data_IF_336386277243
#
_entry.id   IF_336386277243
#
_cell.length_a   1.000
_cell.length_b   1.000
_cell.length_c   1.000
_cell.angle_alpha   90.00
_cell.angle_beta   90.00
_cell.angle_gamma   90.00
#
_symmetry.space_group_name_H-M   'P 1'
#
loop_
_entity.id
_entity.type
_entity.pdbx_description
1 polymer ?
#
# COMPACT_ATOMS: atom_id res chain seq x y z
N UNK A 1 17.04 12.43 -9.82
CA UNK A 1 15.81 11.71 -9.43
C UNK A 1 14.76 12.19 -9.70
N UNK A 2 13.99 11.62 -10.78
CA UNK A 2 12.14 11.81 -11.20
C UNK A 2 11.69 12.56 -10.01
N UNK A 3 11.06 12.91 -10.47
CA UNK A 3 9.77 14.16 -9.58
C UNK A 3 8.29 13.81 -9.97
N UNK A 4 7.97 12.94 -10.92
CA UNK A 4 6.95 13.00 -10.92
C UNK A 4 6.98 11.17 -12.07
N UNK A 5 6.07 10.44 -11.60
CA UNK A 5 5.75 9.33 -12.51
C UNK A 5 4.54 9.34 -13.74
N UNK A 6 4.31 9.31 -14.34
CA UNK A 6 2.85 8.88 -15.33
C UNK A 6 1.40 8.41 -14.51
N UNK A 7 0.68 9.31 -14.54
CA UNK A 7 -1.15 8.90 -13.97
C UNK A 7 -0.98 7.41 -14.04
N UNK A 8 -0.74 6.34 -15.08
CA UNK A 8 -0.86 5.11 -15.40
C UNK A 8 -0.56 4.61 -13.99
N UNK A 9 1.08 4.50 -13.70
CA UNK A 9 1.88 4.29 -12.84
C UNK A 9 1.19 4.64 -11.55
N UNK A 10 0.83 5.26 -11.16
CA UNK A 10 0.05 6.35 -9.61
C UNK A 10 -1.00 5.25 -9.50
N UNK A 11 -1.46 5.28 -10.92
CA UNK A 11 -3.29 4.50 -10.58
C UNK A 11 -2.89 2.81 -10.05
N UNK A 12 -1.86 2.06 -10.80
CA UNK A 12 -1.38 0.75 -10.41
C UNK A 12 -0.99 0.67 -9.34
N UNK A 13 -0.02 1.88 -8.51
CA UNK A 13 0.37 1.47 -7.22
C UNK A 13 -0.48 1.88 -6.21
N UNK A 14 -1.58 2.69 -6.44
CA UNK A 14 -3.07 3.07 -5.68
C UNK A 14 -4.29 1.82 -5.42
N UNK A 15 -4.35 1.43 -6.86
CA UNK A 15 -5.05 -0.14 -6.57
C UNK A 15 -3.85 -1.64 -6.38
N UNK A 16 -2.96 -1.66 -6.12
CA UNK A 16 -1.50 -2.52 -5.52
C UNK A 16 -1.90 -2.12 -4.16
N UNK A 17 -1.67 -0.97 -3.96
CA UNK A 17 -1.91 -0.10 -2.22
C UNK A 17 -3.33 -0.73 -1.61
N UNK A 18 -4.36 -0.44 -2.13
CA UNK A 18 -5.92 -1.18 -2.04
C UNK A 18 -5.93 -2.41 -1.85
N UNK A 19 -5.29 -3.39 -2.58
CA UNK A 19 -5.84 -4.46 -2.76
C UNK A 19 -5.17 -5.64 -1.67
N UNK A 20 -3.08 -5.27 -1.47
CA UNK A 20 -2.62 -5.08 -0.65
C UNK A 20 -3.07 -5.31 0.84
N UNK A 21 -3.88 -4.07 1.35
CA UNK A 21 -4.84 -3.38 2.69
C UNK A 21 -5.75 -4.05 3.08
N UNK A 22 -6.88 -4.58 1.67
CA UNK A 22 -7.79 -5.42 2.01
C UNK A 22 -7.91 -6.63 2.18
N UNK A 23 -6.42 -7.19 1.54
CA UNK A 23 -6.17 -8.81 1.70
C UNK A 23 -5.82 -9.03 3.32
N UNK A 24 -4.49 -8.25 3.86
CA UNK A 24 -4.09 -7.99 4.82
C UNK A 24 -5.41 -8.03 6.15
N UNK A 25 -6.22 -7.14 6.00
CA UNK A 25 -7.54 -6.90 6.62
C UNK A 25 -8.20 -8.34 6.99
N UNK A 26 -8.56 -8.25 5.67
CA UNK A 26 -9.55 -9.30 5.52
C UNK A 26 -9.07 -10.92 6.31
N UNK A 27 -7.76 -11.06 5.96
CA UNK A 27 -6.85 -12.32 6.57
C UNK A 27 -7.21 -12.22 8.11
N UNK A 28 -7.11 -11.00 8.50
CA UNK A 28 -7.09 -10.65 9.94
C UNK A 28 -8.37 -11.04 10.62
N UNK A 29 -9.36 -11.04 9.50
CA UNK A 29 -10.78 -10.57 10.10
C UNK A 29 -11.15 -11.94 9.84
N UNK A 30 -10.65 -13.38 9.16
CA UNK A 30 -10.71 -14.59 9.22
C UNK A 30 -12.09 -14.08 7.48
N UNK A 31 -11.89 -13.67 7.08
CA UNK A 31 -13.28 -13.20 5.58
C UNK A 31 -11.78 -13.60 4.40
N UNK A 32 -11.87 -15.54 4.26
CA UNK A 32 -10.72 -15.66 3.44
C UNK A 32 -11.50 -15.60 1.74
N UNK A 33 -12.45 -15.88 1.75
CA UNK A 33 -12.92 -15.17 0.30
C UNK A 33 -12.75 -14.02 -0.48
N UNK A 34 -13.03 -13.25 0.61
CA UNK A 34 -12.52 -11.67 -0.38
C UNK A 34 -10.81 -11.81 -0.01
N UNK A 35 -10.19 -12.26 0.80
CA UNK A 35 -8.64 -12.17 1.06
C UNK A 35 -8.26 -12.91 -0.38
N UNK A 36 -8.91 -13.68 -0.78
CA UNK A 36 -8.08 -14.31 -1.56
C UNK A 36 -8.33 -13.85 -2.69
N UNK A 37 -9.45 -12.72 -2.88
CA UNK A 37 -10.03 -11.78 -4.38
C UNK A 37 -8.58 -11.28 -3.99
N UNK A 38 -8.49 -10.24 -3.24
CA UNK A 38 -7.87 -9.28 -2.72
C UNK A 38 -6.18 -9.65 -3.08
N UNK A 39 -5.99 -10.79 -2.65
CA UNK A 39 -4.52 -11.32 -2.74
C UNK A 39 -4.41 -11.43 -4.63
N UNK A 40 -5.21 -11.90 -5.61
CA UNK A 40 -5.31 -12.35 -6.39
C UNK A 40 -4.97 -10.82 -7.53
N UNK A 41 -5.86 -10.15 -6.97
CA UNK A 41 -5.60 -7.92 -7.64
C UNK A 41 -4.43 -7.60 -6.84
N UNK A 42 -3.96 -8.09 -6.16
CA UNK A 42 -2.65 -7.45 -5.79
C UNK A 42 -1.59 -8.24 -6.42
N UNK A 43 -1.26 -9.15 -6.99
CA UNK A 43 -0.72 -10.16 -7.69
C UNK A 43 -0.44 -9.44 -9.07
N UNK A 44 -1.79 -9.35 -10.11
CA UNK A 44 -2.21 -8.83 -11.16
C UNK A 44 -1.86 -6.99 -10.95
N UNK A 45 -1.86 -6.19 -9.80
CA UNK A 45 -1.45 -4.53 -10.33
C UNK A 45 0.01 -4.96 -9.51
N UNK A 46 0.75 -5.81 -8.61
CA UNK A 46 2.01 -6.17 -8.74
C UNK A 46 2.77 -5.96 -9.67
N UNK A 47 2.42 -6.78 -11.01
CA UNK A 47 2.83 -6.97 -12.38
C UNK A 47 2.48 -6.08 -13.20
N UNK A 48 1.62 -5.44 -13.51
CA UNK A 48 1.22 -4.09 -13.82
C UNK A 48 2.41 -3.29 -13.53
N UNK A 49 2.46 -3.01 -11.83
CA UNK A 49 3.16 -2.35 -11.70
C UNK A 49 4.46 -2.34 -12.10
N UNK A 50 4.89 -3.50 -12.33
CA UNK A 50 6.40 -3.53 -12.51
C UNK A 50 6.60 -3.84 -14.36
N UNK A 51 5.86 -4.02 -15.12
CA UNK A 51 5.92 -3.81 -16.44
C UNK A 51 5.87 -1.82 -16.83
N UNK A 52 4.66 -1.75 -15.90
CA UNK A 52 4.72 0.09 -16.29
C UNK A 52 6.18 1.11 -15.70
N UNK A 53 6.51 0.64 -14.33
CA UNK A 53 7.71 1.18 -13.78
C UNK A 53 9.11 1.09 -14.82
N UNK A 54 9.19 -0.36 -15.43
CA UNK A 54 10.32 -0.64 -16.38
C UNK A 54 10.16 -0.17 -17.80
N UNK A 55 8.70 0.09 -18.05
CA UNK A 55 8.40 1.11 -19.25
C UNK A 55 9.06 2.94 -18.85
N UNK A 56 8.92 3.09 -17.74
CA UNK A 56 9.52 4.76 -17.08
C UNK A 56 10.87 4.15 -16.87
N UNK A 57 11.65 3.49 -16.77
CA UNK A 57 13.18 2.96 -16.59
C UNK A 57 13.39 3.39 -15.64
N UNK A 58 12.31 2.58 -14.50
CA UNK A 58 12.76 1.80 -13.00
C UNK A 58 13.38 1.05 -12.95
N UNK A 59 14.27 0.75 -11.91
CA UNK A 59 15.17 -0.53 -12.04
C UNK A 59 14.43 -1.23 -11.19
N UNK A 60 14.51 -2.87 -11.43
CA UNK A 60 14.08 -4.02 -10.68
C UNK A 60 13.91 -4.23 -9.69
N UNK A 61 15.01 -3.36 -8.79
CA UNK A 61 15.10 -3.60 -7.49
C UNK A 61 13.81 -2.23 -6.78
N UNK A 62 14.11 -0.88 -7.10
CA UNK A 62 13.40 0.14 -6.86
C UNK A 62 11.89 -0.67 -7.09
N UNK A 63 11.47 -1.17 -8.25
CA UNK A 63 9.64 -1.69 -8.15
C UNK A 63 9.91 -2.95 -7.09
N UNK A 64 11.25 -3.77 -6.95
CA UNK A 64 10.67 -5.01 -6.03
C UNK A 64 10.30 -4.47 -4.68
N UNK A 65 11.11 -3.51 -4.46
CA UNK A 65 10.68 -3.05 -2.63
C UNK A 65 9.99 -2.00 -2.75
N UNK A 66 9.21 -1.27 -3.77
CA UNK A 66 8.16 -0.50 -3.47
C UNK A 66 6.85 -1.32 -3.80
N UNK A 67 6.90 -2.71 -4.13
CA UNK A 67 6.18 -3.82 -3.93
C UNK A 67 5.88 -4.42 -2.76
N UNK A 68 7.16 -4.80 -2.03
CA UNK A 68 7.32 -5.17 -0.78
C UNK A 68 6.76 -4.27 0.35
N UNK A 69 7.28 -3.07 0.07
CA UNK A 69 6.83 -2.27 1.08
C UNK A 69 5.46 -1.95 0.95
N UNK A 70 4.75 -1.53 -0.09
CA UNK A 70 3.22 -1.50 0.47
C UNK A 70 2.50 -2.81 1.11
N UNK A 71 3.04 -4.07 0.49
CA UNK A 71 2.54 -5.54 1.54
C UNK A 71 2.85 -5.34 2.96
N UNK A 72 4.37 -5.41 3.17
CA UNK A 72 5.00 -5.43 4.43
C UNK A 72 4.04 -3.94 5.10
N UNK A 73 3.57 -2.83 5.00
CA UNK A 73 2.79 -2.02 5.39
C UNK A 73 1.34 -2.52 6.04
N UNK A 74 1.12 -2.79 4.65
CA UNK A 74 -0.55 -3.79 4.83
C UNK A 74 -0.80 -4.50 6.05
N UNK A 75 0.41 -5.28 6.48
CA UNK A 75 0.67 -6.43 7.16
C UNK A 75 0.76 -5.82 8.57
N UNK A 76 1.74 -5.21 8.51
CA UNK A 76 2.11 -4.05 9.65
C UNK A 76 0.69 -3.53 10.68
N UNK A 77 0.05 -2.74 9.84
CA UNK A 77 -1.30 -2.26 10.45
C UNK A 77 -2.26 -2.87 10.26
N UNK A 78 -2.59 -3.90 9.36
CA UNK A 78 -3.46 -5.22 10.38
C UNK A 78 -3.08 -5.89 11.79
N UNK A 79 -1.83 -6.55 11.36
CA UNK A 79 -1.27 -6.81 12.95
C UNK A 79 -1.75 -5.72 13.94
N UNK A 80 -1.15 -4.63 13.64
CA UNK A 80 -1.27 -3.84 14.85
C UNK A 80 -2.50 -3.29 14.90
N UNK A 81 -3.45 -3.05 14.42
CA UNK A 81 -4.61 -2.92 14.67
C UNK A 81 -5.19 -4.52 15.43
N UNK A 82 -5.34 -5.54 14.74
CA UNK A 82 -5.78 -6.76 15.74
C UNK A 82 -4.85 -7.08 16.59
N UNK A 83 -4.37 -6.84 17.08
CA UNK A 83 -2.99 -7.10 18.56
C UNK A 83 -2.48 -7.88 18.18
N UNK A 84 -1.91 -8.26 17.32
CA UNK A 84 -0.53 -9.18 17.12
C UNK A 84 0.51 -8.23 16.73
N UNK A 85 1.27 -8.06 17.64
CA UNK A 85 2.14 -6.83 17.62
C UNK A 85 3.53 -7.44 17.54
N UNK A 86 4.24 -8.69 17.90
CA UNK A 86 4.98 -9.17 17.67
C UNK A 86 5.15 -9.44 16.11
N UNK A 87 4.31 -9.89 15.20
CA UNK A 87 4.03 -9.82 13.88
C UNK A 87 4.09 -8.60 13.32
N UNK A 88 3.22 -7.70 13.78
CA UNK A 88 3.55 -6.10 13.24
C UNK A 88 4.79 -5.51 13.80
N UNK A 89 5.67 -5.58 14.66
CA UNK A 89 7.08 -5.31 14.59
C UNK A 89 7.86 -5.84 13.80
N UNK A 90 7.48 -7.05 13.19
CA UNK A 90 8.02 -7.63 11.86
C UNK A 90 8.31 -6.53 10.86
N UNK A 91 7.10 -7.26 10.28
CA UNK A 91 6.55 -6.30 9.47
C UNK A 91 6.85 -4.95 9.23
N UNK A 92 6.91 -4.13 9.95
CA UNK A 92 7.72 -2.51 10.26
C UNK A 92 8.71 -2.39 10.11
N UNK A 93 9.57 -3.31 10.47
CA UNK A 93 11.16 -3.60 9.96
C UNK A 93 11.46 -3.88 8.63
N UNK A 94 10.76 -4.70 7.86
CA UNK A 94 10.28 -5.10 6.70
C UNK A 94 10.23 -3.88 5.83
N UNK A 95 9.31 -3.38 5.95
CA UNK A 95 8.32 -2.08 5.63
C UNK A 95 9.54 -0.72 5.79
N UNK A 96 10.32 -0.68 6.71
CA UNK A 96 11.36 0.35 6.94
C UNK A 96 12.59 -0.10 6.27
N UNK A 97 12.89 -1.33 5.77
CA UNK A 97 14.23 -1.57 4.92
C UNK A 97 13.56 -1.40 3.25
N UNK A 98 12.65 -1.59 3.31
CA UNK A 98 12.08 -1.53 1.72
C UNK A 98 12.16 -0.06 1.64
N UNK A 99 11.63 0.47 2.32
CA UNK A 99 11.56 2.39 1.88
C UNK A 99 13.06 2.82 1.98
N UNK A 100 13.96 2.77 2.63
CA UNK A 100 15.50 2.58 2.76
C UNK A 100 15.68 2.78 1.34
N UNK A 101 15.86 1.54 1.08
CA UNK A 101 16.13 0.76 -0.56
C UNK A 101 15.83 1.64 -1.51
N UNK A 102 14.25 2.05 -1.36
CA UNK A 102 13.73 2.90 -2.78
C UNK A 102 14.57 4.26 -2.57
N UNK A 103 14.98 5.01 -1.28
CA UNK A 103 15.47 6.18 -1.28
C UNK A 103 16.78 6.58 -1.42
N UNK A 104 17.31 4.98 -1.13
CA UNK A 104 18.89 5.14 -1.69
C UNK A 104 18.97 4.53 -3.04
N UNK A 105 18.45 4.18 -3.57
CA UNK A 105 18.59 3.91 -5.05
C UNK A 105 18.43 5.31 -6.07
N UNK A 106 18.11 6.26 -5.51
CA UNK A 106 17.84 7.65 -6.19
C UNK A 106 17.46 7.46 -7.05
N UNK A 107 16.22 6.72 -7.72
CA UNK A 107 15.63 7.03 -8.84
C UNK A 107 14.51 8.18 -8.69
N UNK A 108 13.33 8.03 -7.61
CA UNK A 108 12.65 8.67 -7.32
C UNK A 108 12.91 9.55 -6.54
N UNK A 109 12.47 10.69 -6.42
CA UNK A 109 12.95 12.14 -5.43
C UNK A 109 11.93 11.20 -3.75
N UNK A 110 12.43 11.88 -3.15
CA UNK A 110 11.73 12.01 -1.51
C UNK A 110 10.50 12.42 -1.13
N UNK A 111 9.98 13.23 -2.08
CA UNK A 111 8.76 13.99 -1.83
C UNK A 111 7.64 12.56 -2.61
N UNK A 112 7.95 12.01 -4.01
CA UNK A 112 7.03 11.14 -4.57
C UNK A 112 7.17 9.70 -3.12
N UNK A 113 8.34 9.20 -3.30
CA UNK A 113 8.94 7.88 -2.17
C UNK A 113 7.37 8.18 -0.95
N UNK A 114 7.76 9.64 -0.29
CA UNK A 114 6.51 9.57 1.00
C UNK A 114 5.24 9.46 0.37
N UNK A 115 5.09 9.94 -0.91
CA UNK A 115 3.59 10.15 -1.21
C UNK A 115 3.06 8.56 -1.30
N UNK A 116 3.71 7.68 -2.10
CA UNK A 116 3.86 6.38 -2.13
C UNK A 116 3.73 5.53 -1.12
N UNK A 117 4.45 6.08 0.00
CA UNK A 117 4.59 5.46 1.22
C UNK A 117 3.22 5.64 2.10
N UNK A 118 3.03 6.96 2.09
CA UNK A 118 2.06 7.16 3.32
C UNK A 118 0.16 6.75 2.30
N UNK A 119 0.54 6.57 0.95
CA UNK A 119 -1.09 6.59 0.21
C UNK A 119 -1.03 5.05 0.24
N UNK A 120 0.31 3.80 0.61
CA UNK A 120 -0.21 2.91 1.27
C UNK A 120 -0.09 2.24 2.50
N UNK A 121 0.37 3.29 3.43
CA UNK A 121 -0.57 2.98 4.82
C UNK A 121 -1.59 3.47 5.16
N UNK A 122 -1.95 4.98 4.57
CA UNK A 122 -3.48 5.07 5.08
C UNK A 122 -4.64 4.24 4.19
N UNK A 123 -4.42 3.47 2.83
CA UNK A 123 -5.35 2.10 2.93
C UNK A 123 -5.09 1.38 3.65
N UNK A 124 -3.82 1.05 4.49
CA UNK A 124 -3.89 0.05 5.28
C UNK A 124 -4.04 0.31 6.43
N UNK A 125 -4.47 1.48 7.13
CA UNK A 125 -5.58 1.88 7.94
C UNK A 125 -7.05 1.58 7.72
N UNK A 126 -7.19 2.57 6.70
CA UNK A 126 -8.98 2.57 6.03
C UNK A 126 -9.55 1.11 5.88
N UNK A 127 -8.52 -0.15 5.69
CA UNK A 127 -9.12 -1.35 5.69
C UNK A 127 -9.17 -2.17 6.54
N UNK A 128 -8.50 -1.92 7.59
CA UNK A 128 -8.06 -2.91 8.85
C UNK A 128 -9.17 -1.93 9.69
N UNK A 129 -9.35 -0.71 10.05
CA UNK A 129 -10.71 -0.23 10.36
C UNK A 129 -11.76 -0.25 10.18
N UNK A 130 -11.93 -0.51 9.18
CA UNK A 130 -13.31 -0.88 8.23
C UNK A 130 -13.80 -2.36 8.82
N UNK A 131 -12.61 -3.38 8.53
CA UNK A 131 -13.15 -4.72 9.07
C UNK A 131 -12.69 -5.20 10.67
N UNK A 132 -12.44 -4.09 11.43
CA UNK A 132 -12.41 -4.14 12.88
C UNK A 132 -13.54 -3.30 13.62
N UNK A 133 -14.43 -2.63 12.30
CA UNK A 133 -15.85 -1.93 12.75
C UNK A 133 -15.56 -0.73 13.44
N UNK A 134 -14.93 0.08 13.30
CA UNK A 134 -13.72 0.97 13.88
C UNK A 134 -14.18 2.30 12.49
N UNK A 135 -15.36 3.01 12.70
CA UNK A 135 -15.78 3.90 11.46
C UNK A 135 -15.12 5.24 11.04
N UNK A 136 -14.88 5.94 12.62
CA UNK A 136 -14.30 7.15 13.10
C UNK A 136 -12.68 6.72 12.39
N UNK A 137 -12.14 5.88 12.35
CA UNK A 137 -10.65 5.53 12.52
C UNK A 137 -10.92 5.15 10.31
N UNK A 138 -11.49 4.99 10.11
CA UNK A 138 -11.88 3.93 8.75
C UNK A 138 -11.80 5.63 8.06
N UNK A 139 -12.76 6.35 8.09
CA UNK A 139 -13.22 7.65 7.49
C UNK A 139 -11.49 8.79 7.50
N UNK A 140 -10.62 8.56 8.48
CA UNK A 140 -9.57 9.11 8.74
C UNK A 140 -8.89 8.45 7.86
N UNK A 141 -8.55 7.40 7.77
CA UNK A 141 -7.32 6.87 6.31
C UNK A 141 -7.82 7.06 5.35
N UNK A 142 -9.15 6.60 4.93
CA UNK A 142 -9.90 6.75 3.40
C UNK A 142 -9.28 8.34 2.66
N UNK A 143 -9.47 9.12 4.09
CA UNK A 143 -9.29 10.66 3.29
C UNK A 143 -7.97 10.94 3.32
N UNK A 144 -7.00 10.31 3.89
CA UNK A 144 -5.34 10.73 3.82
C UNK A 144 -5.06 9.93 2.43
N UNK A 145 -5.33 8.78 2.20
CA UNK A 145 -4.94 8.04 1.00
C UNK A 145 -5.62 8.61 -0.22
N UNK A 146 -6.32 9.23 -0.11
CA UNK A 146 -6.78 9.73 -1.46
C UNK A 146 -6.32 11.10 -1.75
N UNK A 147 -6.23 11.97 -0.78
CA UNK A 147 -5.33 12.88 -0.69
C UNK A 147 -3.35 12.75 -1.08
N UNK A 148 -2.93 11.49 -0.58
CA UNK A 148 -1.50 11.12 -1.40
C UNK A 148 -2.00 11.04 -3.10
N UNK A 149 -2.88 9.81 -3.17
CA UNK A 149 -3.25 9.40 -4.27
C UNK A 149 -3.46 10.53 -5.42
N UNK A 150 -3.86 11.68 -5.01
CA UNK A 150 -3.82 13.03 -5.47
C UNK A 150 -5.11 13.32 -6.89
N UNK A 151 -6.00 12.08 -5.53
CA UNK A 151 -7.71 12.26 -6.40
C UNK A 151 -8.23 13.11 -4.92
N UNK A 152 -9.73 13.77 -5.73
CA UNK A 152 -10.18 14.13 -3.96
C UNK A 152 -11.78 12.84 -5.26
N UNK A 153 -11.77 11.29 -4.11
CA UNK A 153 -12.46 10.43 -4.30
C UNK A 153 -13.61 10.11 -3.04
N UNK A 154 -14.96 10.17 -3.03
CA UNK A 154 -15.65 10.24 -1.92
C UNK A 154 -15.75 8.65 -1.51
N UNK A 155 -15.76 8.57 -0.33
CA UNK A 155 -15.80 7.05 0.25
C UNK A 155 -16.53 6.06 -0.61
N UNK A 156 -16.45 4.86 -0.57
CA UNK A 156 -17.61 3.81 -1.04
C UNK A 156 -18.26 3.39 -0.08
N UNK A 157 -19.43 3.87 -0.43
CA UNK A 157 -20.81 3.18 0.22
C UNK A 157 -20.99 2.20 0.72
N UNK A 158 -20.53 1.96 2.12
CA UNK A 158 -20.45 0.59 2.48
C UNK A 158 -22.04 -0.12 2.72
#
# INVERSE_FOLDING_TARGET
>A
MRNVVSEDLRNIWERMSRSAAWHCANERACIHGDAARDLNEWGTASEEARLAGEREDLSPETLTNIRWGIWNGAWHTANRIYGNQGDAQQDLDRWTRHWQAVHDDQVLNSALIDDVRWMAWNFAEWASNVRKGSQFWADQGYTRAVCHAGYILQPPSL
#
